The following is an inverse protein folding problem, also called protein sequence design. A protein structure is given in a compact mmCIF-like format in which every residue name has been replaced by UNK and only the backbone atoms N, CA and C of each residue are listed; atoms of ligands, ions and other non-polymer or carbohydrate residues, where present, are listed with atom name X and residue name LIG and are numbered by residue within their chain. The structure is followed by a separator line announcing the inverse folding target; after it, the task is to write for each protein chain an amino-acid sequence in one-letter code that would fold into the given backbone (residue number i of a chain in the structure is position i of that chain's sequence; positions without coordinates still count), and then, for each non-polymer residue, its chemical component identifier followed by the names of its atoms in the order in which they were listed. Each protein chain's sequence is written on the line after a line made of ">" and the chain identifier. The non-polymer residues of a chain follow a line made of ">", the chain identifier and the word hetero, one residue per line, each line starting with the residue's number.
data_IF_882192023056
#
_entry.id   IF_882192023056
#
_cell.length_a   1.000
_cell.length_b   1.000
_cell.length_c   1.000
_cell.angle_alpha   90.00
_cell.angle_beta   90.00
_cell.angle_gamma   90.00
#
_symmetry.space_group_name_H-M   'P 1'
#
loop_
_entity.id
_entity.type
_entity.pdbx_description
1 polymer ?
#
# COMPACT_ATOMS: atom_id res chain seq x y z
N UNK A 1 17.43 -12.79 1.68
CA UNK A 1 17.61 -13.01 2.17
C UNK A 1 16.39 -13.08 3.40
N UNK A 2 15.64 -12.54 3.55
CA UNK A 2 14.22 -12.49 4.70
C UNK A 2 14.01 -13.50 4.88
N UNK A 3 13.40 -13.56 3.77
CA UNK A 3 12.34 -14.99 2.81
C UNK A 3 13.12 -16.43 3.56
N UNK A 4 14.57 -16.58 3.32
CA UNK A 4 15.24 -17.54 3.54
C UNK A 4 15.20 -18.30 4.97
N UNK A 5 15.01 -16.87 6.09
CA UNK A 5 15.30 -16.81 7.40
C UNK A 5 13.56 -17.10 8.03
N UNK A 6 12.94 -16.42 7.35
CA UNK A 6 11.27 -16.48 7.45
C UNK A 6 10.90 -17.92 7.05
N UNK A 7 11.00 -18.71 6.23
CA UNK A 7 11.05 -19.97 5.65
C UNK A 7 11.65 -21.00 6.93
N UNK A 8 13.08 -21.07 7.17
CA UNK A 8 13.57 -21.54 8.61
C UNK A 8 12.55 -21.60 10.17
N UNK A 9 11.90 -20.27 10.01
CA UNK A 9 11.39 -19.88 11.43
C UNK A 9 9.97 -20.49 11.33
N UNK A 10 9.78 -20.70 10.17
CA UNK A 10 8.09 -21.77 10.03
C UNK A 10 7.18 -20.16 10.35
N UNK A 11 7.66 -19.04 10.29
CA UNK A 11 6.73 -17.89 10.59
C UNK A 11 7.23 -16.67 10.26
N UNK A 12 6.61 -15.91 9.54
CA UNK A 12 6.98 -14.22 9.46
C UNK A 12 6.00 -13.19 8.71
N UNK A 13 5.90 -12.22 8.48
CA UNK A 13 4.98 -11.22 8.04
C UNK A 13 5.81 -9.91 7.28
N UNK A 14 5.41 -9.95 5.71
CA UNK A 14 6.09 -9.25 4.88
C UNK A 14 4.99 -7.81 4.70
N UNK A 15 4.99 -6.96 5.22
CA UNK A 15 3.96 -5.57 4.93
C UNK A 15 5.04 -4.53 3.89
N UNK A 16 4.48 -4.79 2.03
CA UNK A 16 5.27 -4.06 1.04
C UNK A 16 4.21 -2.59 1.37
N UNK A 17 5.45 -1.71 0.87
CA UNK A 17 4.42 -0.13 0.46
C UNK A 17 4.07 -0.13 -0.87
N UNK A 18 3.04 -0.06 -1.43
CA UNK A 18 2.21 0.10 -2.74
C UNK A 18 1.60 1.88 -2.37
N UNK A 19 0.66 2.06 -3.45
CA UNK A 19 0.63 2.98 -3.19
C UNK A 19 -1.23 2.73 -4.43
N UNK A 20 -1.90 3.75 -3.97
CA UNK A 20 -3.39 4.17 -5.25
C UNK A 20 -2.81 4.20 -6.30
N UNK A 21 -1.08 4.69 -6.97
CA UNK A 21 -1.34 4.13 -7.79
C UNK A 21 -0.32 2.82 -8.50
N UNK A 22 -0.42 1.94 -7.63
CA UNK A 22 -0.38 0.16 -7.79
C UNK A 22 -2.14 -0.47 -8.19
N UNK A 23 -3.50 0.18 -8.51
CA UNK A 23 -4.36 0.47 -8.68
C UNK A 23 -4.71 0.87 -9.92
N UNK A 24 -4.30 2.08 -10.29
CA UNK A 24 -4.42 2.50 -11.12
C UNK A 24 -3.58 3.51 -11.82
N UNK A 25 -3.61 3.76 -13.16
CA UNK A 25 -2.80 4.56 -13.67
C UNK A 25 -3.22 6.28 -14.02
N UNK A 26 -2.11 6.77 -14.52
CA UNK A 26 -2.31 8.15 -14.49
C UNK A 26 -1.50 8.89 -15.52
N UNK A 27 -1.79 10.00 -16.05
CA UNK A 27 -0.76 10.44 -16.78
C UNK A 27 0.57 11.36 -16.31
N UNK A 28 1.70 10.83 -16.78
CA UNK A 28 2.77 11.89 -16.45
C UNK A 28 3.97 10.89 -15.46
N UNK A 29 3.61 10.25 -14.89
CA UNK A 29 4.35 9.37 -13.53
C UNK A 29 4.42 7.61 -14.38
N UNK A 30 4.45 7.34 -15.37
CA UNK A 30 4.17 6.16 -16.10
C UNK A 30 5.21 5.00 -15.04
N UNK A 31 6.58 5.28 -14.97
CA UNK A 31 7.32 4.43 -14.24
C UNK A 31 6.94 4.58 -13.09
N UNK A 32 6.34 5.49 -12.35
CA UNK A 32 5.79 5.41 -11.07
C UNK A 32 4.54 4.05 -11.12
N UNK A 33 3.72 4.18 -11.63
CA UNK A 33 2.24 3.05 -11.80
C UNK A 33 3.19 1.96 -12.15
N UNK A 34 4.30 1.95 -13.04
CA UNK A 34 4.33 0.74 -13.43
C UNK A 34 4.88 0.18 -12.63
N UNK A 35 6.09 1.22 -11.78
CA UNK A 35 6.88 -0.21 -10.41
C UNK A 35 5.53 -0.02 -9.26
N UNK A 36 4.66 0.55 -8.66
CA UNK A 36 3.66 0.15 -7.68
C UNK A 36 2.54 -0.70 -8.10
N UNK A 37 2.26 -1.11 -9.52
CA UNK A 37 1.32 -2.31 -9.90
C UNK A 37 2.62 -3.42 -9.65
N UNK A 38 3.90 -3.13 -9.71
CA UNK A 38 4.46 -4.41 -10.08
C UNK A 38 4.58 -4.99 -8.26
N UNK A 39 4.66 -3.83 -7.47
CA UNK A 39 4.71 -4.19 -6.20
C UNK A 39 3.48 -5.10 -5.50
N UNK A 40 2.38 -4.21 -6.26
CA UNK A 40 1.12 -5.22 -5.75
C UNK A 40 1.26 -6.69 -6.42
N UNK A 41 1.88 -6.99 -7.97
CA UNK A 41 1.68 -8.03 -8.02
C UNK A 41 2.31 -8.85 -7.56
N UNK A 42 3.95 -8.78 -7.24
CA UNK A 42 4.86 -8.99 -6.27
C UNK A 42 4.44 -9.29 -5.13
N UNK A 43 3.80 -8.70 -4.07
CA UNK A 43 3.00 -9.39 -2.87
C UNK A 43 2.15 -10.22 -3.14
N UNK A 44 1.51 -10.75 -4.07
CA UNK A 44 0.42 -11.63 -4.27
C UNK A 44 1.57 -12.98 -4.79
N UNK A 45 2.32 -12.89 -5.74
CA UNK A 45 3.29 -13.72 -6.44
C UNK A 45 4.20 -14.36 -4.80
N UNK A 46 4.87 -13.55 -4.11
CA UNK A 46 5.20 -13.66 -2.80
C UNK A 46 4.48 -14.15 -1.72
N UNK A 47 3.58 -14.17 -1.60
CA UNK A 47 2.48 -14.80 -0.69
C UNK A 47 2.37 -16.24 -0.66
N UNK A 48 1.84 -16.32 -2.57
CA UNK A 48 1.37 -17.85 -2.52
C UNK A 48 2.88 -18.59 -2.61
N UNK A 49 3.95 -18.26 -2.89
CA UNK A 49 5.04 -18.97 -2.71
C UNK A 49 5.35 -19.23 -1.36
N UNK A 50 4.97 -18.37 -0.50
CA UNK A 50 5.41 -18.11 1.14
C UNK A 50 4.41 -18.88 1.91
N UNK A 51 3.27 -19.29 1.41
CA UNK A 51 2.04 -19.45 2.30
C UNK A 51 2.64 -21.11 2.83
N UNK A 52 2.85 -21.95 2.26
CA UNK A 52 3.17 -23.26 2.60
C UNK A 52 4.22 -22.89 4.59
N UNK A 53 4.86 -21.81 4.51
CA UNK A 53 5.89 -21.69 6.05
C UNK A 53 5.06 -20.64 6.26
N UNK A 54 3.75 -20.51 6.53
CA UNK A 54 3.15 -19.62 7.28
C UNK A 54 3.98 -18.14 7.50
N UNK A 55 4.24 -17.95 6.07
CA UNK A 55 4.66 -16.45 6.00
C UNK A 55 3.57 -15.68 5.28
N UNK A 56 2.76 -14.66 5.99
CA UNK A 56 2.07 -13.82 5.59
C UNK A 56 2.49 -12.58 4.59
N UNK A 57 2.50 -12.65 3.21
CA UNK A 57 2.80 -11.38 2.66
C UNK A 57 1.13 -10.55 1.91
N UNK A 58 1.73 -9.27 2.68
CA UNK A 58 0.82 -8.09 2.22
C UNK A 58 1.24 -6.80 1.66
N UNK A 59 0.54 -5.63 1.16
CA UNK A 59 0.82 -4.54 1.15
C UNK A 59 -0.26 -3.46 1.65
N UNK A 60 0.56 -2.26 1.91
CA UNK A 60 -0.57 -1.14 2.19
C UNK A 60 -0.07 -0.19 1.01
N UNK A 61 -1.57 0.04 0.22
CA UNK A 61 -1.56 1.14 -0.55
C UNK A 61 -2.06 2.42 -0.29
N UNK A 62 -1.20 3.46 0.29
CA UNK A 62 -1.68 4.44 0.63
C UNK A 62 -2.46 5.53 -0.52
N UNK A 63 -3.27 6.53 0.12
CA UNK A 63 -3.66 7.78 -0.90
C UNK A 63 -2.58 8.54 -1.47
N UNK A 64 -3.28 9.81 -0.48
CA UNK A 64 -2.30 10.99 -1.03
C UNK A 64 -2.10 11.48 0.63
N UNK A 65 -0.93 11.67 1.07
CA UNK A 65 -0.65 12.09 2.66
C UNK A 65 0.62 13.28 2.63
N UNK A 66 0.15 14.08 3.21
CA UNK A 66 1.07 15.25 3.26
C UNK A 66 2.75 14.66 3.86
N UNK A 67 3.62 14.74 2.80
CA UNK A 67 5.08 14.25 3.24
C UNK A 67 6.35 14.93 2.89
N UNK A 68 7.11 14.84 2.99
CA UNK A 68 8.27 15.76 2.59
C UNK A 68 8.32 15.64 0.86
N UNK A 69 7.83 14.65 0.40
CA UNK A 69 7.63 14.04 -1.08
C UNK A 69 6.55 14.97 -1.79
N UNK A 70 5.41 14.89 -0.94
CA UNK A 70 4.31 15.53 -1.81
C UNK A 70 3.71 16.91 -1.04
N UNK A 71 4.23 18.08 -0.46
CA UNK A 71 4.16 18.74 0.26
C UNK A 71 4.08 19.88 -0.73
N UNK A 72 4.89 20.23 -1.35
CA UNK A 72 5.27 21.12 -2.39
C UNK A 72 4.44 21.17 -3.62
N UNK A 73 3.38 19.75 -3.61
CA UNK A 73 2.16 19.31 -4.49
C UNK A 73 0.76 19.86 -4.07
N UNK A 74 0.96 20.22 -2.60
CA UNK A 74 -0.17 20.15 -2.04
C UNK A 74 -0.90 22.04 -2.10
N UNK A 75 -0.17 22.69 -2.72
CA UNK A 75 -0.76 23.86 -2.81
C UNK A 75 -1.39 23.97 -4.20
N UNK A 76 -2.37 24.45 -4.54
CA UNK A 76 -2.80 25.22 -5.85
C UNK A 76 -4.02 24.38 -6.30
N UNK A 77 -3.79 24.51 -7.97
CA UNK A 77 -5.20 23.84 -8.16
C UNK A 77 -5.15 21.95 -8.44
N UNK A 78 -3.74 21.64 -8.64
CA UNK A 78 -3.68 20.30 -8.97
C UNK A 78 -3.94 19.49 -7.45
N UNK A 79 -3.59 20.14 -6.45
CA UNK A 79 -3.62 19.77 -4.65
C UNK A 79 -5.20 19.89 -4.95
N UNK A 80 -5.91 20.89 -5.17
CA UNK A 80 -7.98 20.90 -5.24
C UNK A 80 -8.09 19.81 -6.30
N UNK A 81 -7.60 19.67 -7.39
CA UNK A 81 -7.76 18.92 -8.30
C UNK A 81 -8.17 16.94 -7.61
N UNK A 82 -6.80 16.99 -7.23
CA UNK A 82 -6.93 15.52 -6.39
C UNK A 82 -7.66 15.58 -4.78
N UNK A 83 -7.53 16.67 -4.11
CA UNK A 83 -8.88 16.76 -3.04
C UNK A 83 -10.18 16.01 -3.21
N UNK A 84 -10.75 16.69 -4.44
CA UNK A 84 -11.72 16.54 -5.31
C UNK A 84 -12.01 15.23 -5.46
N UNK A 85 -10.96 14.37 -5.38
CA UNK A 85 -11.05 13.00 -6.53
C UNK A 85 -11.19 11.95 -4.51
N UNK A 86 -11.34 12.08 -3.29
CA UNK A 86 -10.58 11.86 -2.48
C UNK A 86 -12.75 12.20 -1.39
N UNK A 87 -12.95 11.06 -1.53
CA UNK A 87 -14.35 11.00 -1.01
C UNK A 87 -14.36 11.35 0.69
N UNK A 88 -13.25 11.02 1.14
CA UNK A 88 -13.53 12.19 2.42
C UNK A 88 -13.06 13.77 2.58
N UNK A 89 -13.08 13.99 1.13
CA UNK A 89 -12.23 15.71 1.18
C UNK A 89 -10.94 15.77 1.99
N UNK A 90 -10.20 15.46 2.03
CA UNK A 90 -8.94 15.57 2.54
C UNK A 90 -7.94 14.37 2.25
N UNK A 91 -6.58 14.92 2.83
CA UNK A 91 -5.50 14.15 2.52
C UNK A 91 -4.96 13.64 3.80
N UNK A 92 -4.39 12.58 3.94
CA UNK A 92 -4.15 11.37 4.21
C UNK A 92 -3.14 12.25 5.76
N UNK A 93 -3.31 12.33 7.29
CA UNK A 93 -2.30 12.72 8.07
C UNK A 93 -1.29 11.73 8.48
N UNK A 94 -0.27 12.07 9.81
CA UNK A 94 0.52 11.13 10.08
C UNK A 94 -0.53 9.89 11.34
N UNK A 95 -0.07 8.88 11.19
CA UNK A 95 -0.78 7.94 11.96
C UNK A 95 -1.58 7.68 11.26
N UNK A 96 -2.22 7.95 10.51
CA UNK A 96 -3.53 7.23 9.78
C UNK A 96 -3.59 6.06 8.76
N UNK A 97 -1.53 5.27 8.68
CA UNK A 97 -1.31 4.20 8.33
C UNK A 97 -1.01 2.87 9.26
N UNK A 98 -1.06 3.51 10.46
CA UNK A 98 -0.31 2.91 11.64
C UNK A 98 -1.34 1.79 11.47
N UNK A 99 -2.81 1.57 12.16
CA UNK A 99 -3.85 1.22 11.83
C UNK A 99 -3.76 -0.49 11.47
N UNK A 100 -3.31 0.13 9.69
CA UNK A 100 -3.31 -0.95 9.06
C UNK A 100 -1.63 -1.88 8.84
N UNK A 101 -0.48 -0.95 9.66
CA UNK A 101 0.70 -1.64 9.67
C UNK A 101 0.48 -2.78 10.94
N UNK A 102 0.29 -2.32 11.68
CA UNK A 102 -0.19 -3.09 13.20
C UNK A 102 -1.19 -4.04 12.76
N UNK A 103 -2.37 -4.06 11.79
CA UNK A 103 -2.91 -5.11 11.47
C UNK A 103 -2.07 -6.03 10.77
N UNK A 104 -1.28 -5.88 9.88
CA UNK A 104 -1.04 -6.91 9.19
C UNK A 104 0.88 -7.55 9.47
N UNK A 105 1.06 -6.53 10.85
CA UNK A 105 2.38 -6.89 12.02
C UNK A 105 1.72 -7.91 12.55
N UNK A 106 0.73 -8.22 13.00
CA UNK A 106 -0.10 -8.72 14.21
C UNK A 106 -0.90 -10.25 13.84
N UNK A 107 -1.27 -10.76 14.79
CA UNK A 107 -1.47 -11.99 14.40
C UNK A 107 -3.20 -11.54 14.35
N UNK A 108 -3.79 -10.65 14.22
CA UNK A 108 -5.39 -10.14 13.70
C UNK A 108 -5.03 -10.66 12.25
N UNK A 109 -4.18 -10.01 11.53
CA UNK A 109 -3.92 -10.71 9.77
C UNK A 109 -3.53 -11.92 9.68
N UNK A 110 -3.65 -13.15 10.45
CA UNK A 110 -2.71 -14.55 10.64
C UNK A 110 -4.01 -15.24 8.87
N UNK A 111 -5.00 -14.99 8.68
CA UNK A 111 -5.76 -15.45 7.72
C UNK A 111 -5.73 -14.80 6.54
N UNK A 112 -4.91 -13.64 6.80
CA UNK A 112 -4.57 -12.76 5.64
C UNK A 112 -3.21 -12.56 5.01
N UNK A 113 -3.49 -12.42 3.53
CA UNK A 113 -2.16 -12.61 2.69
C UNK A 113 -2.48 -12.73 1.75
N UNK A 114 -1.70 -11.70 0.74
CA UNK A 114 -1.90 -11.43 -0.68
C UNK A 114 -2.46 -10.11 -1.18
N UNK A 115 -2.78 -9.53 0.08
CA UNK A 115 -4.06 -8.45 0.22
C UNK A 115 -3.25 -6.89 -0.21
N UNK A 116 -3.43 -6.07 -0.52
CA UNK A 116 -3.29 -4.85 -0.79
C UNK A 116 -4.43 -3.97 0.24
N UNK A 117 -4.11 -3.68 1.09
CA UNK A 117 -5.08 -2.59 2.13
C UNK A 117 -4.86 -1.04 1.19
N UNK A 118 -5.37 -0.16 0.76
CA UNK A 118 -5.63 0.74 0.16
C UNK A 118 -5.92 1.39 1.44
N UNK A 119 -5.24 2.75 1.81
CA UNK A 119 -5.64 3.46 3.00
C UNK A 119 -5.56 5.37 2.54
N UNK A 120 -6.75 5.28 1.81
CA UNK A 120 -6.50 6.58 0.41
C UNK A 120 -8.17 7.71 0.65
N UNK A 121 -8.74 7.30 1.87
CA UNK A 121 -9.98 8.27 2.03
C UNK A 121 -10.99 7.71 1.21
N UNK A 122 -11.04 6.66 0.56
CA UNK A 122 -11.86 6.30 -0.78
C UNK A 122 -11.70 6.46 -2.14
N UNK A 123 -10.19 7.26 -2.51
CA UNK A 123 -9.93 7.58 -3.68
C UNK A 123 -9.94 6.60 -4.96
N UNK A 124 -9.91 5.26 -4.43
CA UNK A 124 -9.81 3.99 -4.88
C UNK A 124 -11.30 3.44 -5.65
N UNK A 125 -12.40 3.79 -4.61
CA UNK A 125 -13.55 3.74 -5.01
C UNK A 125 -14.35 4.05 -6.12
N UNK A 126 -13.59 5.47 -6.44
CA UNK A 126 -14.00 6.66 -7.48
C UNK A 126 -13.30 6.55 -8.75
N UNK A 127 -12.29 5.35 -8.71
CA UNK A 127 -11.13 5.85 -9.95
C UNK A 127 -11.45 4.94 -11.29
#
# INVERSE_FOLDING_TARGET
>A
EVCKLMKKQNYGKIINTASVGGYAGGASQIAYYASKGGVVNFTRALASELAPYHVTVNAIGPGVFDTEMTHDSLDGDFAKYLEGRVPLGRWGKDGELDGALIYFASDASSYCTGQTLYVDGGMVCVL
#
